data_IF_605927993181
#
_entry.id   IF_605927993181
#
_cell.length_a   1.000
_cell.length_b   1.000
_cell.length_c   1.000
_cell.angle_alpha   90.00
_cell.angle_beta   90.00
_cell.angle_gamma   90.00
#
_symmetry.space_group_name_H-M   'P 1'
#
loop_
_entity.id
_entity.type
_entity.pdbx_description
1 polymer ?
#
# COMPACT_ATOMS: atom_id res chain seq x y z
N UNK A 1 -1.00 14.43 -53.89
CA UNK A 1 0.02 14.97 -52.96
C UNK A 1 -0.47 15.35 -51.93
N UNK A 2 -0.39 14.57 -51.06
CA UNK A 2 -1.05 14.69 -49.62
C UNK A 2 0.02 15.47 -48.74
N UNK A 3 0.10 16.41 -48.54
CA UNK A 3 1.29 17.36 -47.70
C UNK A 3 0.75 16.71 -46.21
N UNK A 4 1.60 15.75 -45.92
CA UNK A 4 1.65 15.48 -44.27
C UNK A 4 2.02 16.41 -43.36
N UNK A 5 0.74 17.09 -43.23
CA UNK A 5 1.47 18.36 -41.90
C UNK A 5 1.62 17.71 -40.68
N UNK A 6 2.91 17.50 -40.64
CA UNK A 6 3.55 17.07 -39.41
C UNK A 6 2.84 18.63 -38.15
N UNK A 7 1.88 17.93 -37.28
CA UNK A 7 1.15 18.72 -36.46
C UNK A 7 2.76 18.61 -35.33
N UNK A 8 3.44 19.82 -34.83
CA UNK A 8 4.31 19.50 -33.83
C UNK A 8 3.84 18.96 -32.92
N UNK A 9 4.01 17.49 -32.39
CA UNK A 9 3.75 17.63 -30.83
C UNK A 9 4.34 18.29 -29.67
N UNK A 10 3.30 18.79 -28.98
CA UNK A 10 3.39 20.04 -28.16
C UNK A 10 4.56 19.58 -27.47
N UNK A 11 5.51 19.96 -26.96
CA UNK A 11 6.65 20.32 -25.90
C UNK A 11 5.86 20.03 -24.46
N UNK A 12 4.80 20.21 -24.34
CA UNK A 12 4.00 19.68 -22.88
C UNK A 12 4.01 18.30 -23.00
N UNK A 13 4.31 17.18 -23.85
CA UNK A 13 4.54 16.27 -23.44
C UNK A 13 5.60 15.35 -22.44
N UNK A 14 6.82 16.15 -22.76
CA UNK A 14 7.90 15.63 -21.61
C UNK A 14 7.73 15.49 -20.39
N UNK A 15 7.47 14.44 -19.74
CA UNK A 15 8.03 13.84 -18.42
C UNK A 15 7.07 13.85 -17.58
N UNK A 16 5.66 13.73 -17.32
CA UNK A 16 4.74 13.32 -16.28
C UNK A 16 3.84 12.71 -16.64
N UNK A 17 3.14 12.32 -17.54
CA UNK A 17 2.41 11.36 -17.76
C UNK A 17 2.27 9.93 -16.85
N UNK A 18 3.77 9.22 -16.90
CA UNK A 18 3.92 7.94 -16.52
C UNK A 18 4.04 7.67 -15.50
N UNK A 19 3.37 8.52 -14.22
CA UNK A 19 3.87 7.99 -12.63
C UNK A 19 2.42 7.34 -12.19
N UNK A 20 1.47 7.60 -12.09
CA UNK A 20 -0.49 7.01 -11.56
C UNK A 20 -0.82 5.80 -12.61
N UNK A 21 -1.20 6.23 -14.07
CA UNK A 21 -2.03 5.22 -14.45
C UNK A 21 -1.13 3.71 -14.93
N UNK A 22 0.42 4.04 -14.83
CA UNK A 22 1.18 2.69 -15.28
C UNK A 22 0.55 1.74 -13.84
N UNK A 23 0.80 2.74 -12.65
CA UNK A 23 0.57 1.62 -11.42
C UNK A 23 -0.62 0.74 -11.52
N UNK A 24 -1.54 1.86 -11.83
CA UNK A 24 -3.17 1.28 -11.60
C UNK A 24 -3.58 0.00 -13.09
N UNK A 25 -2.64 0.44 -13.80
CA UNK A 25 -3.13 -0.69 -15.25
C UNK A 25 -2.13 -1.68 -15.10
N UNK A 26 -1.62 -1.80 -13.96
CA UNK A 26 -0.72 -3.17 -13.72
C UNK A 26 -0.84 -3.74 -12.56
N UNK A 27 -1.73 -3.11 -11.80
CA UNK A 27 -2.52 -3.47 -10.71
C UNK A 27 -3.82 -3.99 -10.84
N UNK A 28 -4.71 -3.63 -11.74
CA UNK A 28 -5.41 -4.22 -12.53
C UNK A 28 -5.65 -5.59 -13.51
N UNK A 29 -4.37 -5.28 -14.39
CA UNK A 29 -3.94 -6.47 -15.21
C UNK A 29 -3.13 -7.82 -14.08
N UNK A 30 -2.65 -7.31 -13.16
CA UNK A 30 -2.33 -8.33 -12.12
C UNK A 30 -3.30 -9.01 -11.32
N UNK A 31 -4.35 -8.25 -10.77
CA UNK A 31 -5.38 -8.89 -10.13
C UNK A 31 -6.35 -10.01 -11.27
N UNK A 32 -6.23 -9.80 -12.64
CA UNK A 32 -6.79 -10.38 -13.46
C UNK A 32 -6.13 -11.80 -13.90
N UNK A 33 -4.41 -11.78 -13.34
CA UNK A 33 -3.78 -13.07 -13.57
C UNK A 33 -3.47 -13.69 -12.04
N UNK A 34 -3.92 -12.84 -11.10
CA UNK A 34 -4.10 -13.92 -10.04
C UNK A 34 -4.95 -14.21 -9.26
N UNK A 35 -6.37 -13.86 -10.02
CA UNK A 35 -7.84 -14.37 -9.66
C UNK A 35 -8.02 -15.20 -9.02
N UNK A 36 -7.50 -16.49 -9.45
CA UNK A 36 -7.90 -17.85 -8.86
C UNK A 36 -6.69 -17.96 -7.62
N UNK A 37 -5.59 -17.92 -7.38
CA UNK A 37 -5.11 -17.83 -6.34
C UNK A 37 -5.61 -17.00 -5.53
N UNK A 38 -5.77 -15.82 -5.94
CA UNK A 38 -6.53 -14.72 -4.89
C UNK A 38 -7.77 -15.12 -4.10
N UNK A 39 -8.76 -15.83 -4.92
CA UNK A 39 -9.98 -17.13 -4.71
C UNK A 39 -9.54 -17.89 -3.52
N UNK A 40 -8.27 -18.24 -3.89
CA UNK A 40 -8.34 -19.42 -2.51
C UNK A 40 -7.85 -19.22 -1.69
N UNK A 41 -7.18 -17.78 -1.45
CA UNK A 41 -6.96 -17.04 -0.10
C UNK A 41 -8.28 -16.29 0.80
N UNK A 42 -9.34 -16.47 -0.16
CA UNK A 42 -10.17 -15.54 0.26
C UNK A 42 -11.30 -16.85 0.92
N UNK A 43 -11.57 -17.82 0.13
CA UNK A 43 -11.69 -19.02 0.57
C UNK A 43 -11.46 -19.51 1.57
N UNK A 44 -10.04 -19.76 2.05
CA UNK A 44 -9.33 -19.91 3.43
C UNK A 44 -9.92 -18.67 4.35
N UNK A 45 -9.93 -17.60 4.21
CA UNK A 45 -10.39 -16.60 5.55
C UNK A 45 -12.52 -17.30 5.51
N UNK A 46 -12.61 -17.42 4.49
CA UNK A 46 -14.61 -17.71 4.97
C UNK A 46 -14.42 -19.36 5.68
N UNK A 47 -13.37 -20.27 5.50
CA UNK A 47 -13.55 -21.23 5.74
C UNK A 47 -12.95 -21.54 7.36
N UNK A 48 -11.85 -20.15 7.44
CA UNK A 48 -11.85 -20.23 9.08
C UNK A 48 -12.46 -19.55 9.40
N UNK A 49 -13.27 -18.42 9.01
CA UNK A 49 -14.47 -18.17 9.72
C UNK A 49 -15.50 -18.35 10.03
N UNK A 50 -15.43 -19.27 9.54
CA UNK A 50 -16.87 -20.08 9.62
C UNK A 50 -17.03 -21.45 10.39
N UNK A 51 -15.41 -21.44 10.73
CA UNK A 51 -15.23 -22.80 11.81
C UNK A 51 -15.68 -22.48 13.30
N UNK A 52 -16.90 -22.93 13.89
CA UNK A 52 -16.81 -22.83 15.19
C UNK A 52 -15.35 -22.79 16.39
N UNK A 53 -15.01 -21.56 16.09
CA UNK A 53 -13.86 -21.07 17.20
C UNK A 53 -14.29 -20.68 18.56
N UNK A 54 -13.12 -21.42 20.18
CA UNK A 54 -13.45 -20.69 20.54
C UNK A 54 -13.53 -19.15 21.36
N UNK A 55 -13.98 -18.22 22.01
CA UNK A 55 -14.43 -17.00 21.95
C UNK A 55 -13.18 -16.32 22.22
N UNK A 56 -12.11 -16.79 23.01
CA UNK A 56 -10.89 -15.91 23.04
C UNK A 56 -10.06 -16.45 21.39
N UNK A 57 -10.02 -16.87 20.56
CA UNK A 57 -9.29 -17.38 19.58
C UNK A 57 -10.18 -16.48 18.84
N UNK A 58 -11.74 -16.21 18.54
CA UNK A 58 -12.25 -15.11 17.87
C UNK A 58 -11.92 -14.11 18.17
N UNK A 59 -11.59 -13.86 19.63
CA UNK A 59 -11.29 -11.89 19.85
C UNK A 59 -9.83 -11.55 19.22
N UNK A 60 -9.24 -12.64 19.16
CA UNK A 60 -7.64 -12.68 18.91
C UNK A 60 -7.68 -12.53 17.20
N UNK A 61 -8.56 -13.15 16.39
CA UNK A 61 -9.01 -12.68 14.99
C UNK A 61 -9.70 -11.88 14.62
N UNK A 62 -10.81 -11.61 15.29
CA UNK A 62 -11.34 -9.91 15.39
C UNK A 62 -10.19 -8.36 15.23
N UNK A 63 -9.38 -8.67 16.40
CA UNK A 63 -8.32 -7.63 16.76
C UNK A 63 -7.49 -7.37 15.66
N UNK A 64 -7.16 -8.47 15.09
CA UNK A 64 -6.15 -8.57 13.83
C UNK A 64 -7.46 -8.08 12.39
N UNK A 65 -8.94 -8.47 12.26
CA UNK A 65 -9.24 -7.81 11.34
C UNK A 65 -9.54 -6.60 11.68
N UNK A 66 -9.98 -6.32 12.68
CA UNK A 66 -9.30 -4.38 13.18
C UNK A 66 -8.35 -3.35 12.98
N UNK A 67 -7.89 -4.05 13.16
CA UNK A 67 -6.15 -3.53 12.50
C UNK A 67 -6.32 -3.39 10.99
N UNK A 68 -6.53 -4.57 10.21
CA UNK A 68 -6.58 -4.46 8.85
C UNK A 68 -8.02 -3.46 8.60
N UNK A 69 -8.48 -3.28 8.79
CA UNK A 69 -10.10 -2.36 8.68
C UNK A 69 -9.08 -0.88 8.90
N UNK A 70 -8.60 -0.49 9.81
CA UNK A 70 -8.09 0.77 9.97
C UNK A 70 -7.18 0.97 9.30
N UNK A 71 -5.99 -0.20 8.93
CA UNK A 71 -5.46 0.23 8.17
C UNK A 71 -5.85 0.86 6.23
N UNK A 72 -7.20 -0.22 5.97
CA UNK A 72 -7.58 0.11 4.64
C UNK A 72 -8.03 0.93 4.87
N UNK A 73 -8.70 1.23 5.83
CA UNK A 73 -9.47 2.82 5.84
C UNK A 73 -8.86 3.94 5.78
N UNK A 74 -7.35 4.01 6.36
CA UNK A 74 -6.48 5.03 5.97
C UNK A 74 -5.97 5.34 4.75
N UNK A 75 -6.10 4.27 4.07
CA UNK A 75 -5.50 4.22 2.72
C UNK A 75 -6.48 4.50 1.40
N UNK A 76 -7.87 4.08 1.92
CA UNK A 76 -9.26 5.01 1.47
C UNK A 76 -9.02 6.44 1.47
N UNK A 77 -8.83 6.53 2.78
CA UNK A 77 -9.03 8.48 3.19
C UNK A 77 -7.98 8.77 2.37
N UNK A 78 -6.69 8.35 2.01
CA UNK A 78 -5.66 9.01 1.54
C UNK A 78 -6.39 9.33 -0.11
N UNK A 79 -6.31 8.31 -0.82
CA UNK A 79 -7.08 7.81 -1.77
C UNK A 79 -7.83 9.03 -1.99
N UNK A 80 -8.89 9.25 -1.42
CA UNK A 80 -10.28 10.17 -1.31
C UNK A 80 -9.38 11.48 -1.40
N UNK A 81 -8.89 11.93 -0.35
CA UNK A 81 -7.88 12.83 -0.63
C UNK A 81 -7.24 13.19 -1.46
N UNK A 82 -6.48 12.34 -2.44
CA UNK A 82 -6.01 12.63 -3.76
C UNK A 82 -7.47 12.98 -4.75
N UNK A 83 -8.21 12.05 -4.82
CA UNK A 83 -9.33 12.45 -5.95
C UNK A 83 -9.56 14.14 -5.34
N UNK A 84 -10.21 14.70 -4.11
CA UNK A 84 -10.63 15.33 -4.26
C UNK A 84 -9.59 16.83 -4.87
N UNK A 85 -8.11 16.61 -4.06
CA UNK A 85 -6.82 17.58 -4.86
C UNK A 85 -7.10 17.82 -6.08
N UNK A 86 -7.39 16.27 -6.60
CA UNK A 86 -7.03 16.79 -8.49
C UNK A 86 -7.95 16.57 -8.76
N UNK A 87 -9.48 16.87 -8.41
CA UNK A 87 -10.52 17.08 -9.27
C UNK A 87 -10.40 18.55 -9.10
N UNK A 88 -10.15 19.78 -7.78
CA UNK A 88 -10.07 20.72 -7.60
C UNK A 88 -9.29 21.33 -8.95
N UNK A 89 -8.64 20.96 -9.36
CA UNK A 89 -7.32 21.49 -10.74
C UNK A 89 -8.66 21.24 -11.84
N UNK A 90 -9.77 20.51 -12.00
CA UNK A 90 -10.62 21.24 -13.14
C UNK A 90 -11.29 22.16 -12.43
N UNK A 91 -11.84 22.22 -11.50
CA UNK A 91 -12.46 23.60 -10.97
C UNK A 91 -11.32 24.72 -10.94
N UNK A 92 -10.19 24.52 -10.49
CA UNK A 92 -9.66 26.12 -10.77
C UNK A 92 -9.45 27.15 -12.47
N UNK A 93 -9.69 26.31 -13.11
CA UNK A 93 -10.28 27.43 -14.31
C UNK A 93 -11.19 27.97 -14.21
N UNK A 94 -12.48 27.18 -13.97
CA UNK A 94 -14.01 27.61 -13.68
C UNK A 94 -14.20 29.07 -12.71
N UNK A 95 -13.51 28.90 -11.54
CA UNK A 95 -13.72 29.50 -10.79
C UNK A 95 -12.65 31.55 -10.75
N UNK A 96 -11.59 30.83 -11.35
CA UNK A 96 -10.89 32.00 -11.81
C UNK A 96 -11.61 32.67 -12.92
N UNK A 97 -12.24 32.36 -13.82
CA UNK A 97 -13.15 32.86 -14.26
C UNK A 97 -13.97 33.85 -14.15
N UNK A 98 -14.39 32.96 -12.99
CA UNK A 98 -15.82 34.14 -12.24
C UNK A 98 -14.72 35.09 -11.31
N UNK A 99 -13.84 34.92 -11.11
CA UNK A 99 -13.34 35.93 -9.49
C UNK A 99 -12.23 36.94 -10.59
N UNK A 100 -11.59 36.71 -11.62
CA UNK A 100 -10.60 37.15 -12.23
C UNK A 100 -10.80 37.17 -13.81
N UNK A 101 -11.47 37.48 -14.54
CA UNK A 101 -11.65 37.48 -16.01
C UNK A 101 -10.92 37.62 -16.75
N UNK A 102 -10.45 36.94 -17.85
CA UNK A 102 -9.64 37.22 -19.26
C UNK A 102 -9.90 37.59 -20.00
N UNK A 103 -9.77 38.23 -21.00
CA UNK A 103 -10.30 38.94 -22.30
C UNK A 103 -9.69 37.25 -23.25
N UNK A 104 -8.93 36.36 -22.80
CA UNK A 104 -8.67 35.38 -23.52
C UNK A 104 -9.34 34.45 -22.53
N UNK A 105 -9.95 32.99 -23.33
CA UNK A 105 -10.37 31.90 -22.65
C UNK A 105 -9.30 31.12 -22.13
N UNK A 106 -8.81 31.02 -20.43
CA UNK A 106 -7.82 30.28 -20.32
C UNK A 106 -7.57 28.88 -20.89
N UNK A 107 -6.09 28.36 -21.11
CA UNK A 107 -6.00 27.13 -21.38
C UNK A 107 -6.74 26.04 -20.41
N UNK A 108 -6.78 24.80 -20.87
CA UNK A 108 -6.69 23.75 -20.33
C UNK A 108 -6.40 23.14 -18.95
N UNK A 109 -5.97 23.00 -18.40
CA UNK A 109 -5.82 22.54 -16.92
C UNK A 109 -5.73 21.02 -16.71
N UNK A 110 -4.74 20.61 -17.18
CA UNK A 110 -4.78 19.03 -17.43
C UNK A 110 -4.80 17.91 -16.21
N UNK A 111 -5.64 17.27 -15.41
CA UNK A 111 -5.03 16.08 -14.21
C UNK A 111 -3.99 15.65 -14.95
N UNK A 112 -3.90 14.77 -16.01
CA UNK A 112 -2.61 14.22 -16.94
C UNK A 112 -2.51 14.46 -18.50
N UNK A 113 -1.21 14.67 -18.84
CA UNK A 113 -1.21 15.31 -20.58
C UNK A 113 -1.75 14.20 -20.98
N UNK A 114 -2.89 14.52 -21.91
CA UNK A 114 -3.43 13.46 -23.17
C UNK A 114 -3.40 14.62 -24.09
N UNK A 115 -3.55 13.45 -25.26
CA UNK A 115 -3.61 14.01 -26.62
C UNK A 115 -5.16 13.51 -27.03
N UNK A 116 -6.31 14.17 -26.96
CA UNK A 116 -7.51 13.39 -27.43
C UNK A 116 -8.17 13.91 -29.10
N UNK A 117 -6.71 13.74 -29.62
CA UNK A 117 -6.74 14.00 -31.37
C UNK A 117 -8.09 14.71 -32.26
N UNK A 118 -8.65 15.59 -30.82
CA UNK A 118 -10.10 16.64 -30.87
C UNK A 118 -9.46 17.35 -30.34
N UNK A 119 -10.61 19.18 -30.68
CA UNK A 119 -10.14 20.35 -30.87
C UNK A 119 -10.11 20.46 -29.16
N UNK A 120 -9.36 20.43 -28.34
CA UNK A 120 -9.56 20.56 -27.07
C UNK A 120 -10.07 22.09 -26.46
N UNK A 121 -10.47 23.23 -26.86
CA UNK A 121 -11.05 24.23 -26.67
C UNK A 121 -12.83 24.24 -26.82
N UNK A 122 -13.11 23.18 -27.91
CA UNK A 122 -14.87 23.21 -28.56
C UNK A 122 -15.09 21.66 -27.39
N UNK A 123 -14.30 20.74 -26.95
CA UNK A 123 -14.80 19.67 -26.33
C UNK A 123 -14.20 19.69 -24.46
N UNK A 124 -13.75 20.78 -24.35
CA UNK A 124 -13.20 20.91 -23.22
C UNK A 124 -13.84 20.11 -21.76
N UNK A 125 -15.45 20.25 -21.66
CA UNK A 125 -16.49 19.41 -20.83
C UNK A 125 -16.27 17.87 -20.62
N UNK A 126 -16.19 17.41 -22.26
CA UNK A 126 -16.54 16.16 -22.23
C UNK A 126 -15.06 15.48 -22.09
N UNK A 127 -14.06 16.26 -22.36
CA UNK A 127 -12.08 15.85 -22.06
C UNK A 127 -12.28 15.88 -20.23
N UNK A 128 -13.02 16.90 -19.65
CA UNK A 128 -12.64 16.81 -18.55
C UNK A 128 -13.40 16.17 -17.30
N UNK A 129 -14.75 15.67 -17.86
CA UNK A 129 -15.42 14.71 -17.87
C UNK A 129 -14.76 13.21 -18.03
N UNK A 130 -14.26 12.69 -19.18
CA UNK A 130 -13.65 11.60 -18.88
C UNK A 130 -12.04 11.57 -18.59
N UNK A 131 -11.34 12.31 -18.28
CA UNK A 131 -9.85 12.77 -17.22
C UNK A 131 -10.50 12.34 -15.71
N UNK A 132 -11.51 13.23 -15.00
CA UNK A 132 -11.99 12.30 -14.05
C UNK A 132 -11.87 11.51 -13.73
N UNK A 133 -13.30 10.76 -14.92
CA UNK A 133 -13.37 9.27 -14.69
C UNK A 133 -12.27 8.18 -14.68
N UNK A 134 -11.53 7.79 -15.53
CA UNK A 134 -10.42 7.73 -15.73
C UNK A 134 -9.42 7.77 -14.41
N UNK A 135 -9.28 8.98 -13.81
CA UNK A 135 -8.46 9.03 -12.95
C UNK A 135 -9.22 8.00 -11.33
N UNK A 136 -10.27 8.91 -10.95
CA UNK A 136 -11.29 8.05 -9.78
C UNK A 136 -11.38 6.49 -10.25
N UNK A 137 -11.62 5.82 -11.59
CA UNK A 137 -11.22 4.44 -11.82
C UNK A 137 -9.99 4.10 -11.24
N UNK A 138 -8.84 4.59 -11.67
CA UNK A 138 -7.45 3.85 -11.30
C UNK A 138 -7.55 4.17 -9.61
N UNK A 139 -7.85 5.09 -9.26
CA UNK A 139 -7.76 5.10 -7.43
C UNK A 139 -8.20 4.36 -6.98
N UNK A 140 -9.72 3.94 -7.39
CA UNK A 140 -10.26 2.88 -6.83
C UNK A 140 -10.16 1.01 -6.75
N UNK A 141 -9.60 1.15 -8.45
CA UNK A 141 -8.77 -0.32 -8.44
C UNK A 141 -7.11 -0.16 -7.72
N UNK A 142 -6.74 1.06 -7.64
CA UNK A 142 -5.43 0.52 -6.55
C UNK A 142 -5.49 0.49 -4.79
N UNK A 143 -6.23 1.36 -4.23
CA UNK A 143 -6.98 1.31 -2.86
C UNK A 143 -7.46 -0.23 -3.13
N UNK A 144 -8.32 -0.78 -4.16
CA UNK A 144 -8.69 -1.94 -3.96
C UNK A 144 -7.64 -3.24 -3.53
N UNK A 145 -6.60 -3.21 -4.74
CA UNK A 145 -5.73 -3.97 -4.49
C UNK A 145 -4.40 -3.93 -3.11
N UNK A 146 -4.71 -2.58 -2.28
CA UNK A 146 -3.75 -2.08 -1.27
C UNK A 146 -4.32 -2.77 -0.23
N UNK A 147 -6.30 -2.43 0.00
CA UNK A 147 -7.11 -2.87 1.12
C UNK A 147 -6.45 -4.56 0.92
N UNK A 148 -6.96 -5.32 -0.46
CA UNK A 148 -7.11 -6.93 -0.18
C UNK A 148 -5.40 -7.53 -0.12
N UNK A 149 -4.36 -6.36 -0.24
CA UNK A 149 -3.62 -7.04 0.79
C UNK A 149 -3.10 -6.66 1.66
N UNK A 150 -3.66 -6.02 2.84
CA UNK A 150 -3.44 -5.87 3.50
C UNK A 150 -4.39 -6.92 4.77
N UNK A 151 -5.81 -6.72 4.29
CA UNK A 151 -6.33 -7.51 4.68
C UNK A 151 -6.35 -9.31 4.98
N UNK A 152 -5.60 -9.82 3.73
CA UNK A 152 -4.93 -11.38 3.48
C UNK A 152 -3.74 -11.50 4.45
N UNK A 153 -2.95 -10.46 4.99
CA UNK A 153 -1.70 -10.16 5.49
C UNK A 153 -2.06 -9.96 6.89
N UNK A 154 -3.08 -9.38 7.26
CA UNK A 154 -3.31 -9.16 8.90
C UNK A 154 -4.04 -10.90 9.24
N UNK A 155 -5.01 -11.55 8.01
CA UNK A 155 -5.43 -12.93 8.85
C UNK A 155 -4.36 -13.51 8.62
N UNK A 156 -3.31 -13.62 8.26
CA UNK A 156 -2.58 -14.56 8.55
C UNK A 156 -1.66 -14.37 9.65
N UNK A 157 -1.47 -12.78 10.26
CA UNK A 157 -0.80 -12.43 11.09
C UNK A 157 -1.72 -12.88 12.70
N UNK A 158 -3.29 -13.21 12.30
CA UNK A 158 -3.93 -13.28 13.32
C UNK A 158 -4.12 -14.95 13.55
N UNK A 159 -3.54 -16.11 12.37
CA UNK A 159 -3.51 -17.01 12.57
C UNK A 159 -2.12 -17.20 13.27
N UNK A 160 -1.30 -16.84 13.04
CA UNK A 160 0.59 -16.76 14.17
C UNK A 160 -0.21 -16.96 15.71
N UNK A 161 -1.05 -15.74 15.96
CA UNK A 161 -1.42 -15.05 16.70
C UNK A 161 -2.40 -16.15 17.79
N UNK A 162 -3.08 -16.74 17.05
CA UNK A 162 -3.89 -17.88 17.66
C UNK A 162 -3.07 -19.36 17.72
N UNK A 163 -2.24 -19.44 16.95
CA UNK A 163 -1.52 -20.30 17.06
C UNK A 163 -0.53 -20.29 18.28
N UNK A 164 0.03 -19.02 18.51
CA UNK A 164 0.70 -19.09 19.64
C UNK A 164 -0.18 -18.87 20.99
N UNK A 165 -1.39 -18.44 21.06
CA UNK A 165 -2.21 -18.21 22.09
C UNK A 165 -2.39 -20.04 22.80
N UNK A 166 -2.51 -20.96 21.24
CA UNK A 166 -3.17 -22.25 21.61
C UNK A 166 -2.05 -23.12 22.33
N UNK A 167 -0.68 -22.57 22.05
CA UNK A 167 0.71 -23.57 22.46
C UNK A 167 0.78 -22.81 24.13
N UNK A 168 0.74 -21.68 24.58
CA UNK A 168 0.56 -20.92 25.67
C UNK A 168 -0.44 -21.36 26.39
N UNK A 169 -1.43 -22.05 26.10
CA UNK A 169 -2.92 -22.69 26.30
C UNK A 169 -2.66 -24.12 26.77
N UNK A 170 -1.75 -25.00 26.22
CA UNK A 170 -1.72 -26.14 25.74
C UNK A 170 -1.68 -26.98 27.21
N UNK A 171 -1.33 -26.61 28.19
CA UNK A 171 -0.76 -26.63 29.35
C UNK A 171 -1.82 -26.37 30.53
N UNK A 172 -1.64 -24.93 30.41
CA UNK A 172 -2.27 -24.19 31.56
C UNK A 172 -3.22 -24.38 32.06
N UNK A 173 -4.68 -24.50 31.13
CA UNK A 173 -5.70 -25.28 31.74
C UNK A 173 -5.77 -26.65 32.35
N UNK A 174 -4.68 -27.55 32.34
CA UNK A 174 -4.65 -28.65 32.91
C UNK A 174 -3.59 -29.15 33.76
N UNK A 175 -2.81 -27.90 34.18
CA UNK A 175 -1.76 -28.02 35.67
C UNK A 175 -2.58 -27.87 36.70
N UNK A 176 -3.97 -27.84 36.83
CA UNK A 176 -4.45 -28.00 38.20
C UNK A 176 -4.89 -29.34 38.20
N UNK A 177 -4.80 -30.18 37.25
CA UNK A 177 -5.03 -31.76 37.62
C UNK A 177 -3.95 -32.62 37.82
N UNK A 178 -4.10 -33.57 38.83
CA UNK A 178 -2.56 -34.38 39.18
C UNK A 178 -2.63 -35.47 37.81
N UNK A 179 -1.10 -34.92 37.17
CA UNK A 179 -0.71 -35.85 36.24
C UNK A 179 -0.81 -37.42 36.03
N UNK A 180 -1.98 -37.45 35.31
CA UNK A 180 -2.32 -38.81 34.62
C UNK A 180 -2.14 -39.25 33.17
N UNK A 181 -1.30 -40.09 32.89
CA UNK A 181 -1.04 -40.59 31.20
C UNK A 181 -2.10 -40.19 31.03
N UNK A 182 -3.38 -40.20 30.59
CA UNK A 182 -4.34 -39.41 29.77
C UNK A 182 -4.40 -37.63 29.85
N UNK A 183 -3.95 -37.22 30.84
CA UNK A 183 -4.05 -35.61 30.77
C UNK A 183 -2.90 -35.29 29.92
N UNK A 184 -1.52 -36.00 30.19
CA UNK A 184 -0.14 -36.31 28.91
C UNK A 184 -0.53 -36.39 27.80
N UNK A 185 -1.30 -37.15 27.68
CA UNK A 185 -2.20 -37.47 25.41
C UNK A 185 -3.03 -36.23 25.23
N UNK A 186 -3.76 -35.78 25.76
CA UNK A 186 -4.48 -34.75 25.89
C UNK A 186 -3.43 -33.59 25.49
N UNK A 187 -2.48 -32.60 26.04
CA UNK A 187 -1.65 -31.98 26.18
C UNK A 187 -0.90 -32.03 24.54
N UNK A 188 -0.34 -33.82 24.59
CA UNK A 188 0.40 -33.97 23.41
C UNK A 188 -0.90 -33.94 22.05
N UNK A 189 -1.74 -33.67 22.61
CA UNK A 189 -3.02 -33.87 20.76
C UNK A 189 -2.99 -32.19 20.82
N UNK A 190 -3.07 -31.17 22.07
CA UNK A 190 -3.26 -30.10 22.05
C UNK A 190 -2.08 -29.18 21.20
N UNK A 191 -0.77 -29.90 21.64
CA UNK A 191 0.67 -29.15 20.85
C UNK A 191 0.21 -29.89 19.32
N UNK A 192 0.22 -31.02 19.19
CA UNK A 192 0.04 -31.05 17.75
C UNK A 192 -0.74 -30.12 16.91
N UNK A 193 -2.70 -29.69 17.60
CA UNK A 193 -3.38 -29.44 16.76
C UNK A 193 -2.40 -27.73 16.85
N UNK A 194 -1.52 -27.38 17.39
CA UNK A 194 -0.84 -25.84 17.70
C UNK A 194 0.13 -25.47 16.82
N UNK A 195 0.65 -26.70 16.44
CA UNK A 195 1.99 -27.01 15.23
C UNK A 195 1.13 -26.74 13.97
N UNK A 196 0.04 -27.90 13.61
CA UNK A 196 -0.66 -27.85 12.37
C UNK A 196 -1.51 -26.21 12.26
N UNK A 197 -1.65 -25.61 12.85
CA UNK A 197 -1.97 -24.37 12.67
C UNK A 197 -0.93 -23.34 12.59
N UNK A 198 0.05 -23.28 13.28
CA UNK A 198 1.25 -22.63 12.86
C UNK A 198 1.62 -22.66 11.67
N UNK A 199 1.94 -24.03 11.21
CA UNK A 199 2.00 -24.69 9.59
C UNK A 199 1.46 -24.32 8.96
N UNK A 200 -0.01 -24.16 8.87
CA UNK A 200 -1.16 -23.61 8.47
C UNK A 200 -0.82 -21.71 8.38
N UNK A 201 -0.77 -21.17 8.73
CA UNK A 201 0.04 -19.57 8.70
C UNK A 201 0.67 -19.52 8.25
N UNK A 202 2.14 -20.37 8.42
CA UNK A 202 3.38 -19.96 7.78
C UNK A 202 3.06 -20.44 5.62
N UNK A 203 2.39 -21.60 5.65
CA UNK A 203 2.12 -21.90 4.05
C UNK A 203 1.08 -20.65 3.53
N UNK A 204 0.12 -20.36 4.27
CA UNK A 204 -0.54 -19.01 3.88
C UNK A 204 0.24 -18.24 3.37
N UNK A 205 1.21 -17.49 4.18
CA UNK A 205 2.30 -17.11 4.16
C UNK A 205 3.26 -16.82 3.16
N UNK A 206 3.31 -17.94 3.05
CA UNK A 206 4.62 -18.44 1.59
C UNK A 206 3.61 -18.35 0.50
N UNK A 207 2.34 -18.80 0.44
CA UNK A 207 1.31 -18.37 -0.47
C UNK A 207 1.28 -16.81 -1.12
N UNK A 208 0.74 -16.35 0.14
CA UNK A 208 0.87 -14.37 -0.18
C UNK A 208 2.22 -14.11 -1.19
N UNK A 209 3.29 -14.36 -0.03
CA UNK A 209 4.28 -14.34 -0.77
C UNK A 209 4.53 -14.29 -2.10
N UNK A 210 4.85 -15.70 -2.50
CA UNK A 210 4.43 -16.05 -4.17
C UNK A 210 3.77 -15.37 -4.76
N UNK A 211 2.15 -15.06 -4.42
CA UNK A 211 1.35 -14.32 -5.11
C UNK A 211 2.03 -12.86 -5.70
N UNK A 212 2.27 -12.11 -4.58
CA UNK A 212 2.87 -10.77 -4.51
C UNK A 212 4.15 -10.63 -4.66
N UNK A 213 5.03 -11.31 -4.80
CA UNK A 213 6.63 -10.59 -4.67
C UNK A 213 6.68 -10.18 -5.92
N UNK A 214 6.65 -10.31 -7.15
CA UNK A 214 6.91 -9.64 -8.62
C UNK A 214 6.31 -8.41 -8.50
N UNK A 215 4.52 -8.20 -8.42
CA UNK A 215 4.01 -7.27 -8.21
C UNK A 215 4.71 -6.31 -7.09
N UNK A 216 4.69 -6.78 -5.87
CA UNK A 216 5.70 -5.93 -4.91
C UNK A 216 6.64 -5.27 -5.36
N UNK A 217 7.62 -5.74 -6.25
CA UNK A 217 8.77 -5.71 -6.65
C UNK A 217 8.67 -4.47 -7.59
N UNK A 218 7.61 -4.26 -8.69
CA UNK A 218 7.25 -3.57 -9.65
C UNK A 218 7.03 -2.34 -9.01
N UNK A 219 5.72 -2.43 -8.06
CA UNK A 219 5.16 -1.56 -7.53
C UNK A 219 6.49 -0.58 -6.84
N UNK A 220 7.51 -1.22 -5.89
CA UNK A 220 8.49 -0.21 -5.06
C UNK A 220 8.93 0.62 -6.01
N UNK A 221 9.55 -0.23 -7.21
CA UNK A 221 10.59 0.32 -7.72
C UNK A 221 9.79 1.60 -9.14
N UNK A 222 8.53 0.99 -9.16
CA UNK A 222 7.46 2.39 -9.81
C UNK A 222 7.50 3.85 -8.84
N UNK A 223 6.96 3.55 -7.53
CA UNK A 223 6.63 4.68 -6.74
C UNK A 223 8.27 5.04 -6.09
N UNK A 224 9.49 4.18 -6.36
CA UNK A 224 10.65 4.90 -5.87
C UNK A 224 11.44 5.98 -7.17
N UNK A 225 11.13 5.65 -8.13
CA UNK A 225 11.32 6.40 -9.62
C UNK A 225 10.17 7.89 -9.41
N UNK A 226 8.89 7.38 -9.16
CA UNK A 226 7.64 8.73 -9.10
C UNK A 226 7.92 9.70 -8.05
N UNK A 227 8.27 8.70 -7.02
CA UNK A 227 8.80 9.83 -5.69
C UNK A 227 9.80 10.91 -6.11
N UNK A 228 11.42 10.13 -6.65
CA UNK A 228 12.07 10.86 -7.05
C UNK A 228 11.70 12.12 -8.33
N UNK A 229 10.79 12.01 -8.88
CA UNK A 229 10.75 12.69 -10.09
C UNK A 229 9.74 13.95 -9.35
N UNK A 230 8.74 13.23 -8.36
CA UNK A 230 8.00 14.47 -7.63
C UNK A 230 8.47 15.16 -6.38
N UNK A 231 9.56 14.69 -6.16
CA UNK A 231 10.34 15.93 -5.46
C UNK A 231 10.96 17.01 -6.17
N UNK A 232 11.56 16.57 -7.35
CA UNK A 232 12.01 17.55 -8.34
C UNK A 232 11.58 18.71 -8.39
N UNK A 233 9.78 18.47 -8.82
CA UNK A 233 8.78 19.19 -8.98
C UNK A 233 8.35 20.01 -7.62
N UNK A 234 8.26 19.37 -6.80
CA UNK A 234 8.46 20.27 -5.37
C UNK A 234 9.42 21.21 -5.17
N UNK A 235 10.34 20.62 -5.36
CA UNK A 235 11.78 21.65 -5.28
C UNK A 235 11.90 22.82 -6.19
N UNK A 236 11.36 22.46 -7.45
CA UNK A 236 11.45 23.50 -8.46
C UNK A 236 10.50 24.91 -8.39
N UNK A 237 8.96 24.17 -8.25
CA UNK A 237 7.96 25.10 -7.61
C UNK A 237 8.29 25.82 -6.48
N UNK A 238 8.91 25.57 -5.69
CA UNK A 238 8.84 26.21 -4.71
C UNK A 238 10.07 27.02 -4.94
N UNK A 239 11.07 27.35 -5.93
CA UNK A 239 11.84 28.08 -6.62
C UNK A 239 11.28 29.52 -6.96
N UNK A 240 10.60 28.64 -8.14
CA UNK A 240 9.75 29.39 -8.57
C UNK A 240 8.66 30.45 -8.03
N UNK A 241 8.41 30.38 -7.20
CA UNK A 241 7.62 30.97 -5.67
C UNK A 241 8.57 32.10 -5.09
N UNK A 242 9.38 31.61 -4.85
CA UNK A 242 10.75 32.63 -4.25
C UNK A 242 11.27 33.66 -5.01
N UNK A 243 11.65 33.26 -6.57
CA UNK A 243 11.44 34.51 -7.26
C UNK A 243 10.45 35.36 -8.19
N UNK A 244 9.30 35.33 -7.87
CA UNK A 244 8.01 35.91 -8.24
C UNK A 244 8.10 36.99 -7.21
N UNK A 245 7.96 36.82 -6.20
CA UNK A 245 8.35 37.58 -4.84
C UNK A 245 8.54 38.89 -4.74
N UNK A 246 10.04 38.51 -5.48
CA UNK A 246 11.53 39.65 -5.76
C UNK A 246 11.10 40.73 -6.61
N UNK A 247 10.13 40.20 -7.77
CA UNK A 247 10.75 40.84 -8.85
C UNK A 247 8.46 41.76 -9.22
N UNK A 248 8.52 42.31 -8.77
CA UNK A 248 7.32 43.17 -8.46
C UNK A 248 6.85 44.65 -9.00
N UNK A 249 6.60 45.24 -10.26
CA UNK A 249 5.91 45.98 -10.76
C UNK A 249 5.31 45.85 -12.20
N UNK A 250 4.06 45.14 -12.12
CA UNK A 250 3.22 44.77 -12.90
C UNK A 250 1.55 44.62 -12.34
N UNK A 251 0.64 44.88 -13.32
CA UNK A 251 -0.86 44.92 -13.00
C UNK A 251 -1.36 43.48 -11.90
N UNK A 252 -1.82 43.98 -10.91
CA UNK A 252 -2.31 42.92 -9.89
C UNK A 252 -3.36 42.18 -9.90
N UNK A 253 -4.03 42.30 -11.27
CA UNK A 253 -5.28 41.65 -11.47
C UNK A 253 -4.51 39.92 -12.79
N UNK A 254 -4.12 40.19 -13.12
CA UNK A 254 -2.93 39.22 -13.92
C UNK A 254 -2.10 38.37 -13.26
N UNK A 255 -1.48 39.11 -12.28
CA UNK A 255 -0.67 38.18 -10.80
C UNK A 255 -1.64 37.46 -10.27
N UNK A 256 -3.23 37.67 -9.73
CA UNK A 256 -3.47 36.89 -8.92
C UNK A 256 -4.10 36.04 -9.52
N UNK A 257 -4.08 36.28 -10.76
CA UNK A 257 -4.69 34.56 -11.66
C UNK A 257 -3.66 34.05 -11.78
N UNK A 258 -2.40 34.11 -11.76
CA UNK A 258 -1.21 33.30 -12.42
C UNK A 258 -0.63 32.51 -10.85
N UNK A 259 -0.41 33.30 -9.93
CA UNK A 259 -0.25 33.17 -8.52
C UNK A 259 -1.36 31.88 -7.79
N UNK A 260 -2.33 31.75 -8.26
CA UNK A 260 -3.42 31.01 -7.73
C UNK A 260 -3.25 29.88 -8.57
N UNK A 261 -2.96 29.83 -10.03
CA UNK A 261 -2.27 28.43 -10.69
C UNK A 261 -1.50 28.03 -10.32
N UNK A 262 -0.39 28.39 -10.29
CA UNK A 262 1.10 28.03 -9.11
C UNK A 262 0.73 27.50 -8.09
N UNK A 263 -0.06 27.69 -7.14
CA UNK A 263 -0.20 27.43 -6.02
C UNK A 263 -0.83 26.16 -5.83
N UNK A 264 -1.78 26.11 -6.58
CA UNK A 264 -3.05 24.88 -7.13
C UNK A 264 -1.84 23.58 -7.31
N UNK A 265 -0.77 24.14 -8.06
CA UNK A 265 0.09 23.01 -8.95
C UNK A 265 0.45 22.52 -7.49
N UNK A 266 1.25 23.07 -6.88
CA UNK A 266 2.03 23.25 -5.69
C UNK A 266 1.37 22.26 -5.02
N UNK A 267 0.28 22.42 -4.93
CA UNK A 267 -0.67 21.74 -3.55
C UNK A 267 -0.53 20.02 -3.80
N UNK A 268 -1.06 20.37 -4.98
CA UNK A 268 -1.41 18.64 -5.68
C UNK A 268 0.16 17.50 -5.69
N UNK A 269 1.25 18.71 -5.83
CA UNK A 269 2.46 17.39 -6.15
C UNK A 269 2.75 17.54 -4.86
N UNK A 270 2.97 18.36 -3.60
CA UNK A 270 2.89 18.22 -2.14
C UNK A 270 2.33 17.05 -1.29
N UNK A 271 0.72 16.84 -1.99
CA UNK A 271 -0.11 16.15 -1.56
C UNK A 271 0.20 14.61 -2.60
N UNK A 272 0.07 14.72 -3.51
CA UNK A 272 1.00 13.46 -3.93
C UNK A 272 2.03 13.16 -3.57
N UNK A 273 3.06 13.85 -3.00
CA UNK A 273 4.44 13.25 -2.63
C UNK A 273 3.86 12.12 -1.06
N UNK A 274 3.16 12.87 -0.25
CA UNK A 274 2.90 12.81 0.70
C UNK A 274 2.11 11.05 1.25
N UNK A 275 1.21 11.31 -0.16
CA UNK A 275 0.54 9.77 -0.39
C UNK A 275 1.41 9.04 -0.91
N UNK A 276 2.31 9.44 -1.67
CA UNK A 276 3.19 8.16 -1.84
C UNK A 276 4.23 7.87 -0.77
N UNK A 277 4.95 8.48 -0.05
CA UNK A 277 4.84 8.17 1.24
C UNK A 277 4.39 7.17 1.93
N UNK A 278 3.33 8.02 2.25
CA UNK A 278 2.42 6.49 3.70
C UNK A 278 2.08 5.26 2.76
N UNK A 279 1.85 5.41 1.27
CA UNK A 279 1.65 4.21 0.40
C UNK A 279 2.54 3.54 0.51
N UNK A 280 3.98 3.68 0.38
CA UNK A 280 5.27 2.90 0.51
C UNK A 280 5.58 2.24 2.24
N UNK A 281 5.37 2.85 3.54
CA UNK A 281 4.77 2.75 5.15
C UNK A 281 3.71 1.81 5.00
N UNK A 282 2.80 1.81 4.31
CA UNK A 282 1.39 1.04 4.50
C UNK A 282 2.04 -0.34 3.85
N UNK A 283 2.26 -0.65 2.68
CA UNK A 283 3.17 -1.84 1.92
C UNK A 283 4.02 -2.82 3.26
N UNK A 284 4.88 -1.45 3.28
CA UNK A 284 6.40 -2.43 4.10
C UNK A 284 5.96 -2.82 5.80
N UNK A 285 5.00 -1.54 6.21
CA UNK A 285 4.62 -1.87 7.96
C UNK A 285 4.38 -3.63 7.56
N UNK A 286 3.27 -4.02 6.62
CA UNK A 286 2.43 -5.15 6.44
C UNK A 286 3.73 -6.36 6.51
N UNK A 287 4.48 -5.84 6.10
CA UNK A 287 6.04 -7.10 6.25
C UNK A 287 6.13 -7.26 8.02
N UNK A 288 6.17 -5.90 8.67
CA UNK A 288 6.95 -5.69 9.81
C UNK A 288 5.57 -6.46 10.63
N UNK A 289 4.51 -6.54 10.25
CA UNK A 289 3.57 -6.97 11.00
C UNK A 289 4.06 -8.62 10.93
N UNK A 290 3.89 -8.98 9.71
CA UNK A 290 4.03 -10.69 10.02
C UNK A 290 5.43 -10.82 11.16
N UNK A 291 6.57 -10.07 10.78
CA UNK A 291 7.93 -10.84 11.98
C UNK A 291 7.35 -10.66 13.29
N UNK A 292 6.65 -9.20 13.42
CA UNK A 292 6.34 -9.32 14.91
C UNK A 292 5.26 -10.52 15.72
N UNK A 293 4.35 -10.71 14.87
CA UNK A 293 3.68 -12.06 14.76
C UNK A 293 4.36 -13.27 15.37
N UNK A 294 5.78 -13.82 14.08
CA UNK A 294 5.75 -15.07 14.75
C UNK A 294 7.25 -14.61 15.59
N UNK A 295 7.62 -13.24 16.15
CA UNK A 295 8.47 -12.71 17.86
C UNK A 295 7.16 -13.15 18.65
N UNK A 296 6.31 -13.08 18.41
CA UNK A 296 4.90 -13.02 19.64
C UNK A 296 4.71 -14.69 20.01
N UNK A 297 4.69 -15.21 18.55
CA UNK A 297 4.53 -16.68 18.62
C UNK A 297 5.60 -17.48 19.47
N UNK A 298 7.11 -16.84 19.03
CA UNK A 298 7.68 -17.53 19.79
C UNK A 298 7.98 -17.09 21.16
N UNK A 299 7.75 -16.06 22.09
CA UNK A 299 7.42 -15.95 23.21
C UNK A 299 6.07 -16.69 24.00
N UNK A 300 5.25 -16.64 22.95
CA UNK A 300 4.29 -17.63 23.70
C UNK A 300 4.75 -18.91 23.84
N UNK A 301 5.39 -19.64 22.73
CA UNK A 301 5.96 -20.90 23.08
C UNK A 301 6.91 -20.99 23.93
N UNK A 302 7.77 -20.52 24.46
CA UNK A 302 8.65 -20.06 25.24
C UNK A 302 8.21 -19.99 26.79
N UNK A 303 7.39 -19.27 27.30
CA UNK A 303 6.20 -18.80 28.20
C UNK A 303 5.74 -20.48 28.51
N UNK A 304 5.03 -21.18 27.40
CA UNK A 304 4.35 -22.29 28.21
C UNK A 304 4.88 -23.11 28.72
N UNK A 305 4.23 -23.91 30.16
CA UNK A 305 5.00 -24.34 31.21
C UNK A 305 5.65 -26.21 30.40
N UNK A 306 6.09 -26.13 29.13
CA UNK A 306 6.87 -26.77 28.56
C UNK A 306 7.23 -28.24 29.29
N UNK A 307 8.26 -27.32 30.14
CA UNK A 307 9.17 -28.17 31.04
C UNK A 307 8.26 -29.27 32.29
N UNK A 308 6.94 -29.23 31.95
CA UNK A 308 6.14 -30.50 32.92
C UNK A 308 5.58 -31.17 32.27
N UNK A 309 5.81 -31.07 30.76
CA UNK A 309 5.65 -32.35 30.13
C UNK A 309 6.75 -34.03 29.44
N UNK A 310 5.74 -34.42 29.00
CA UNK A 310 6.95 -35.73 28.80
C UNK A 310 7.94 -35.53 27.73
N UNK A 311 8.81 -36.20 27.51
CA UNK A 311 9.80 -35.85 26.48
C UNK A 311 9.55 -35.84 24.99
N UNK A 312 8.52 -36.55 24.84
CA UNK A 312 7.74 -36.31 22.83
C UNK A 312 7.21 -35.11 22.81
N UNK A 313 6.47 -34.42 24.07
CA UNK A 313 5.80 -33.15 23.57
C UNK A 313 7.26 -32.14 23.97
N UNK A 314 7.95 -32.47 24.59
CA UNK A 314 9.47 -31.30 25.27
C UNK A 314 9.57 -31.24 23.83
N UNK A 315 10.12 -32.57 22.88
CA UNK A 315 10.69 -32.08 21.33
C UNK A 315 10.02 -31.61 20.75
N UNK A 316 8.54 -31.62 20.50
CA UNK A 316 7.60 -31.05 19.32
C UNK A 316 7.61 -29.03 19.81
N UNK A 317 7.88 -28.93 21.13
CA UNK A 317 7.99 -27.73 21.37
C UNK A 317 9.58 -27.09 20.67
N UNK A 318 10.30 -27.82 21.16
CA UNK A 318 11.61 -27.01 20.78
C UNK A 318 11.86 -27.00 19.21
N UNK A 319 11.47 -27.93 18.32
CA UNK A 319 10.71 -28.39 16.85
C UNK A 319 10.27 -26.75 16.74
N UNK A 320 9.04 -26.68 17.42
CA UNK A 320 8.39 -25.69 17.20
C UNK A 320 9.06 -23.83 17.11
N UNK A 321 9.74 -23.97 18.15
CA UNK A 321 10.75 -22.58 18.38
C UNK A 321 11.68 -22.70 17.76
N UNK A 322 12.64 -24.10 16.40
CA UNK A 322 13.11 -23.78 15.98
C UNK A 322 12.55 -23.53 14.68
N UNK A 323 11.50 -24.07 14.30
CA UNK A 323 10.65 -22.96 13.21
C UNK A 323 10.60 -21.77 12.64
N UNK A 324 10.55 -21.37 14.28
CA UNK A 324 10.45 -19.32 14.19
C UNK A 324 11.50 -19.08 14.01
N UNK A 325 12.76 -19.64 14.25
CA UNK A 325 13.74 -19.16 13.95
C UNK A 325 14.13 -18.75 12.61
N UNK A 326 13.82 -18.64 11.09
CA UNK A 326 13.26 -18.65 10.48
C UNK A 326 12.39 -18.06 10.13
N UNK A 327 12.00 -16.78 10.60
CA UNK A 327 10.77 -16.02 9.85
C UNK A 327 10.02 -16.08 8.80
N UNK A 328 8.60 -15.98 8.74
CA UNK A 328 8.22 -16.03 7.49
C UNK A 328 8.39 -14.53 6.70
N UNK A 329 8.62 -14.50 5.75
CA UNK A 329 9.27 -13.02 5.15
C UNK A 329 8.33 -12.65 4.25
N UNK A 330 7.72 -11.30 3.88
CA UNK A 330 7.17 -11.11 2.91
C UNK A 330 8.04 -10.29 2.11
N UNK A 331 8.47 -10.23 0.91
CA UNK A 331 9.78 -9.66 0.15
C UNK A 331 9.32 -9.10 -1.46
N UNK A 332 9.75 -8.49 -1.88
CA UNK A 332 9.74 -8.01 -3.38
C UNK A 332 10.55 -8.64 -4.02
N UNK A 333 10.49 -9.35 -5.03
CA UNK A 333 11.13 -10.39 -5.94
C UNK A 333 11.98 -11.19 -4.88
N UNK A 334 12.33 -10.95 -3.80
CA UNK A 334 13.81 -11.61 -2.60
C UNK A 334 14.60 -10.87 -2.78
N UNK A 335 14.69 -9.46 -3.46
CA UNK A 335 15.95 -8.33 -3.13
C UNK A 335 15.52 -7.49 -2.15
N UNK A 336 14.34 -7.13 -1.86
CA UNK A 336 13.66 -6.33 -0.92
C UNK A 336 13.16 -6.97 0.47
N UNK A 337 13.47 -6.99 1.57
CA UNK A 337 12.82 -7.84 2.73
C UNK A 337 11.37 -6.91 3.03
N UNK A 338 10.16 -6.95 3.58
CA UNK A 338 9.49 -5.46 3.60
C UNK A 338 9.38 -5.45 4.88
N UNK A 339 9.48 -4.86 5.42
CA UNK A 339 10.31 -3.92 7.56
C UNK A 339 10.75 -2.77 7.22
N UNK A 340 10.68 -1.83 8.23
CA UNK A 340 10.74 -0.66 8.42
C UNK A 340 11.70 -0.26 7.81
N UNK A 341 13.01 -1.41 8.12
CA UNK A 341 14.74 -0.98 7.76
C UNK A 341 14.25 -0.82 6.02
N UNK A 342 14.12 -1.45 5.52
CA UNK A 342 13.81 -1.37 3.64
C UNK A 342 12.98 -0.01 3.38
N UNK A 343 11.99 -0.01 4.12
CA UNK A 343 11.29 1.56 4.02
C UNK A 343 12.51 2.55 4.20
N UNK A 344 13.09 2.47 5.27
CA UNK A 344 13.83 4.08 5.62
C UNK A 344 15.21 3.60 3.94
N UNK A 345 15.50 2.61 3.81
CA UNK A 345 16.44 2.49 2.25
C UNK A 345 15.91 2.89 1.62
N UNK A 346 14.54 2.62 1.14
CA UNK A 346 13.92 3.03 -0.40
C UNK A 346 14.26 4.53 -0.55
N UNK A 347 13.46 5.23 0.88
CA UNK A 347 13.29 6.74 1.10
C UNK A 347 14.96 7.34 0.29
N UNK A 348 15.76 6.68 0.89
CA UNK A 348 17.38 7.22 1.23
C UNK A 348 17.57 7.20 -0.38
N UNK A 349 17.47 5.84 -0.73
CA UNK A 349 17.56 5.79 -2.51
C UNK A 349 16.70 6.71 -3.47
N UNK A 350 15.61 7.09 -2.43
CA UNK A 350 14.84 7.99 -3.92
C UNK A 350 15.15 9.35 -3.53
N UNK A 351 15.57 9.86 -2.28
CA UNK A 351 16.58 11.05 -2.16
C UNK A 351 17.77 11.58 -3.11
N UNK A 352 18.41 10.27 -3.07
CA UNK A 352 19.62 10.37 -3.44
C UNK A 352 19.24 10.28 -5.04
N UNK A 353 18.33 9.78 -5.99
CA UNK A 353 18.08 9.92 -7.12
C UNK A 353 17.35 11.32 -7.33
N UNK A 354 16.63 11.84 -6.73
CA UNK A 354 16.35 13.02 -6.45
C UNK A 354 17.60 14.20 -6.41
N UNK A 355 18.48 13.79 -5.91
CA UNK A 355 19.79 14.75 -6.04
C UNK A 355 20.47 14.72 -7.28
N UNK A 356 20.21 13.65 -8.05
CA UNK A 356 21.15 13.49 -8.74
C UNK A 356 20.45 14.40 -10.24
N UNK A 357 18.79 13.72 -10.10
CA UNK A 357 18.10 14.42 -10.80
C UNK A 357 18.16 16.02 -10.71
N UNK A 358 18.47 16.13 -9.74
CA UNK A 358 18.67 18.09 -9.79
C UNK A 358 19.42 18.50 -9.64
N UNK A 359 20.62 17.99 -10.05
CA UNK A 359 22.35 17.95 -10.58
C UNK A 359 22.38 18.26 -12.23
N UNK A 360 21.71 17.44 -12.47
CA UNK A 360 21.68 17.26 -14.30
C UNK A 360 20.82 18.21 -14.69
#
# INVERSE_FOLDING_TARGET
MCASKNIPVPEKMRNTIYCVFIPSYISFGYMRLIKLQYKMLLTAIWKDWSTDSHSNEFHIMAEYAKKGALLSWLDCGIGVVCILVFLQLLLTPLVLDIISPMNETRDLIYIYPAYYYIDDRKYRTIINLHMAYTYILGIIVYVGCDTSYMCIVQHACGQLAVAGHRFKNAIFDLSIVNKTSAIQDEIHERVLRSIRQHQHAIDYLKTIQSIHSTYLCICIGLVMATFSVTLVKVSSSTCKFTQFDSNCNYRASKQVAAQSEISAESIKDVVFLSSQLTHIFLLTVQGQFVQNANDEVTESIYDALWYNTNNKTKLLFVLALRNCLNPPTLSAAGLIILDLKSFSEIIKTSVSYFTVLKSM
#
